data_IF_130911875094
#
_entry.id   IF_130911875094
#
_cell.length_a   1.000
_cell.length_b   1.000
_cell.length_c   1.000
_cell.angle_alpha   90.00
_cell.angle_beta   90.00
_cell.angle_gamma   90.00
#
_symmetry.space_group_name_H-M   'P 1'
#
loop_
_entity.id
_entity.type
_entity.pdbx_description
1 polymer ?
#
# COMPACT_ATOMS: atom_id res chain seq x y z
N UNK A 1 -3.55 -8.04 13.30
CA UNK A 1 -4.14 -8.12 11.99
C UNK A 1 -3.09 -7.29 11.03
N UNK A 2 -3.07 -8.21 9.81
CA UNK A 2 -2.38 -8.05 8.64
C UNK A 2 -3.16 -7.54 7.46
N UNK A 3 -2.77 -6.93 6.89
CA UNK A 3 -3.43 -6.54 5.07
C UNK A 3 -2.18 -5.86 4.02
N UNK A 4 -2.21 -6.87 3.36
CA UNK A 4 -0.67 -6.34 2.48
C UNK A 4 -1.07 -5.76 1.07
N UNK A 5 -2.29 -5.34 0.59
CA UNK A 5 -3.04 -5.00 -0.47
C UNK A 5 -3.87 -4.17 -0.39
N UNK A 6 -3.48 -2.81 -0.12
CA UNK A 6 -4.00 -1.28 -0.03
C UNK A 6 -3.38 -0.69 -0.91
N UNK A 7 -4.14 0.61 -1.21
CA UNK A 7 -3.91 1.36 -2.24
C UNK A 7 -4.17 3.08 -2.16
N UNK A 8 -3.54 3.45 -2.03
CA UNK A 8 -3.77 5.28 -1.77
C UNK A 8 -4.18 6.03 -2.68
N UNK A 9 -3.63 7.76 -3.07
CA UNK A 9 -3.97 8.31 -3.92
C UNK A 9 -2.78 8.59 -4.41
N UNK A 10 -1.82 8.06 -4.61
CA UNK A 10 -0.59 7.79 -5.21
C UNK A 10 -0.84 6.98 -6.91
N UNK A 11 -2.08 5.83 -6.41
CA UNK A 11 -2.81 5.31 -7.62
C UNK A 11 -4.26 5.83 -7.59
N UNK A 12 -5.22 4.68 -7.07
CA UNK A 12 -6.69 4.53 -6.98
C UNK A 12 -7.30 4.81 -5.92
N UNK A 13 -6.26 4.46 -4.85
CA UNK A 13 -6.69 4.51 -3.23
C UNK A 13 -7.45 5.84 -3.09
N UNK A 14 -8.58 5.95 -1.86
CA UNK A 14 -9.19 7.54 -1.69
C UNK A 14 -8.57 7.83 -0.47
N UNK A 15 -7.44 7.63 -0.05
CA UNK A 15 -6.94 7.80 1.57
C UNK A 15 -5.28 8.39 0.77
N UNK A 16 -5.00 9.59 1.15
CA UNK A 16 -3.02 9.83 1.08
C UNK A 16 -2.47 8.58 1.83
N UNK A 17 -1.44 8.39 1.61
CA UNK A 17 -0.42 7.42 2.26
C UNK A 17 -0.31 7.08 3.71
N UNK A 18 -0.54 8.91 4.21
CA UNK A 18 0.00 9.34 5.49
C UNK A 18 -1.98 8.94 6.28
N UNK A 19 -2.54 9.36 5.57
CA UNK A 19 -4.09 8.91 5.46
C UNK A 19 -4.48 7.63 6.02
N UNK A 20 -4.05 6.84 5.05
CA UNK A 20 -4.14 5.36 4.88
C UNK A 20 -3.72 4.46 6.04
N UNK A 21 -2.46 4.81 6.69
CA UNK A 21 -1.70 4.58 7.47
C UNK A 21 -2.51 4.87 8.77
N UNK A 22 -2.99 5.96 9.11
CA UNK A 22 -3.62 6.35 10.35
C UNK A 22 -5.22 5.98 10.77
N UNK A 23 -6.08 5.71 9.16
CA UNK A 23 -6.67 4.66 8.99
C UNK A 23 -7.03 3.57 9.57
N UNK A 24 -5.68 2.64 8.84
CA UNK A 24 -5.06 1.29 9.56
C UNK A 24 -4.80 1.34 10.89
N UNK A 25 -4.27 2.32 11.38
CA UNK A 25 -4.13 2.33 13.07
C UNK A 25 -5.50 1.95 13.81
N UNK A 26 -6.08 3.08 13.63
CA UNK A 26 -7.33 3.03 13.77
C UNK A 26 -8.71 1.74 13.69
N UNK A 27 -8.52 1.05 12.87
CA UNK A 27 -9.00 -0.49 12.77
C UNK A 27 -8.40 -1.41 13.32
N UNK A 28 -6.96 -0.97 13.81
CA UNK A 28 -5.96 -2.12 14.59
C UNK A 28 -5.48 -2.91 13.45
N UNK A 29 -5.33 -2.76 12.63
CA UNK A 29 -4.57 -3.33 11.96
C UNK A 29 -2.73 -3.22 12.30
N UNK A 30 -2.09 -4.18 12.38
CA UNK A 30 -1.27 -3.81 13.15
C UNK A 30 0.05 -3.70 12.07
N UNK A 31 -0.41 -4.48 10.76
CA UNK A 31 0.93 -4.81 9.97
C UNK A 31 0.30 -4.72 8.22
N UNK A 32 0.73 -3.30 7.32
CA UNK A 32 -0.23 -3.18 6.23
C UNK A 32 1.21 -2.82 5.14
N UNK A 33 0.55 -3.24 3.93
CA UNK A 33 1.44 -2.90 2.53
C UNK A 33 0.77 -1.74 2.17
N UNK A 34 1.39 -1.01 1.63
CA UNK A 34 1.39 -0.56 0.62
C UNK A 34 1.73 -0.93 -1.01
N UNK A 35 0.51 -0.67 -1.82
CA UNK A 35 0.68 -1.54 -2.95
C UNK A 35 0.18 -0.99 -4.59
N UNK A 36 0.21 0.63 -4.10
CA UNK A 36 0.18 1.61 -5.40
C UNK A 36 0.15 0.41 -7.37
N UNK A 37 -1.30 0.50 -7.89
CA UNK A 37 -1.25 0.55 -9.36
C UNK A 37 0.51 1.03 -9.82
N UNK A 38 1.38 0.12 -10.43
CA UNK A 38 2.42 1.05 -11.13
C UNK A 38 3.03 1.68 -11.00
N UNK A 39 3.38 2.14 -9.23
CA UNK A 39 4.03 3.25 -8.70
C UNK A 39 4.27 2.77 -7.54
N UNK A 40 5.46 3.71 -7.34
CA UNK A 40 6.34 3.77 -5.88
C UNK A 40 6.13 4.71 -4.87
N UNK A 41 5.54 6.21 -5.68
CA UNK A 41 5.21 7.26 -5.19
C UNK A 41 4.76 7.57 -3.50
N UNK A 42 3.85 6.71 -3.52
CA UNK A 42 3.01 7.35 -2.07
C UNK A 42 4.63 5.99 -0.67
N UNK A 43 5.57 5.29 -1.22
CA UNK A 43 6.04 4.60 -0.33
C UNK A 43 6.74 5.30 0.47
N UNK A 44 7.87 6.61 -0.03
CA UNK A 44 8.06 7.48 1.24
C UNK A 44 7.40 7.70 2.47
N UNK A 45 6.48 8.51 1.87
CA UNK A 45 5.57 8.87 2.75
C UNK A 45 5.18 7.81 3.88
N UNK A 46 4.22 6.63 3.34
CA UNK A 46 3.63 6.02 4.35
C UNK A 46 4.67 4.78 5.18
N UNK A 47 6.09 5.31 5.14
CA UNK A 47 6.79 4.63 6.05
C UNK A 47 7.05 5.84 7.13
N UNK A 48 7.15 7.02 6.90
CA UNK A 48 7.24 8.03 7.69
C UNK A 48 5.71 8.02 8.69
N UNK A 49 5.11 8.03 8.20
CA UNK A 49 3.48 8.04 8.83
C UNK A 49 3.45 6.60 9.64
N UNK A 50 3.83 5.30 8.87
CA UNK A 50 4.13 4.25 9.89
C UNK A 50 4.37 4.21 11.11
N UNK A 51 5.91 4.81 11.24
CA UNK A 51 6.90 4.85 12.25
C UNK A 51 6.05 5.78 13.30
N UNK A 52 5.76 6.95 13.06
CA UNK A 52 4.62 7.48 13.79
C UNK A 52 3.25 7.05 13.96
N UNK A 53 2.84 5.95 13.83
CA UNK A 53 1.53 5.64 13.86
C UNK A 53 1.98 4.05 14.59
N UNK A 54 3.28 3.35 14.92
CA UNK A 54 3.63 2.29 15.21
C UNK A 54 2.66 1.06 14.34
N UNK A 55 2.98 1.53 12.83
CA UNK A 55 2.52 0.25 12.50
C UNK A 55 3.93 -0.17 11.74
N UNK A 56 3.45 -1.49 11.82
CA UNK A 56 4.62 -2.48 10.81
C UNK A 56 4.34 -2.14 9.26
N UNK A 57 5.72 -1.54 9.01
CA UNK A 57 5.05 -1.71 7.40
C UNK A 57 5.65 -2.20 6.40
N UNK A 58 5.15 -2.83 5.15
CA UNK A 58 5.87 -3.57 4.13
C UNK A 58 5.83 -2.93 2.80
N UNK A 59 6.45 -2.01 2.34
CA UNK A 59 6.84 -1.84 1.02
C UNK A 59 6.47 -2.40 -0.16
N UNK A 60 5.23 -2.25 -0.92
CA UNK A 60 5.12 -2.93 -2.24
C UNK A 60 4.69 -1.98 -3.28
N UNK A 61 4.32 -2.43 -4.03
CA UNK A 61 3.98 -2.43 -5.52
C UNK A 61 2.57 -3.29 -6.32
N UNK A 62 1.65 -3.25 -6.98
CA UNK A 62 1.14 -3.52 -7.86
C UNK A 62 1.48 -3.40 -9.51
N UNK A 63 1.63 -4.81 -9.96
CA UNK A 63 2.79 -4.17 -11.16
C UNK A 63 1.11 -4.91 -12.13
N UNK A 64 0.85 -4.04 -13.03
CA UNK A 64 -0.18 -4.31 -14.39
C UNK A 64 0.43 -4.92 -15.85
N UNK A 65 0.43 -6.20 -15.45
CA UNK A 65 0.66 -6.92 -16.89
C UNK A 65 -0.13 -7.47 -17.44
N UNK A 66 0.40 -7.52 -18.92
CA UNK A 66 -0.35 -7.89 -19.92
C UNK A 66 -0.09 -9.53 -20.43
N UNK A 67 -1.34 -10.37 -20.00
CA UNK A 67 -1.59 -11.86 -20.63
C UNK A 67 -2.18 -12.48 -21.73
N UNK A 68 -1.84 -13.38 -22.71
CA UNK A 68 -2.76 -13.83 -23.73
C UNK A 68 -4.23 -13.90 -23.51
N UNK A 69 -4.56 -13.44 -22.01
CA UNK A 69 -5.92 -13.63 -22.16
C UNK A 69 -6.28 -12.70 -21.73
N UNK A 70 -5.70 -11.58 -20.98
CA UNK A 70 -6.17 -10.47 -20.44
C UNK A 70 -4.98 -9.79 -19.90
N UNK A 71 -5.39 -9.32 -18.60
CA UNK A 71 -4.46 -8.22 -17.56
C UNK A 71 -4.32 -9.19 -16.32
N UNK A 72 -3.10 -9.20 -15.66
CA UNK A 72 -2.80 -10.02 -14.38
C UNK A 72 -2.27 -9.10 -13.43
N UNK A 73 -2.97 -8.57 -12.27
CA UNK A 73 -1.91 -8.35 -11.72
C UNK A 73 -1.03 -8.73 -10.43
N UNK A 74 0.22 -8.35 -10.41
CA UNK A 74 1.64 -8.95 -9.43
C UNK A 74 2.09 -8.22 -8.28
N UNK A 75 1.81 -8.73 -7.14
CA UNK A 75 2.41 -8.31 -6.14
C UNK A 75 3.76 -8.07 -5.75
N UNK A 76 4.56 -7.01 -5.57
CA UNK A 76 5.93 -7.23 -5.06
C UNK A 76 6.08 -6.48 -3.74
N UNK A 77 6.98 -7.20 -3.44
CA UNK A 77 7.31 -6.60 -1.76
C UNK A 77 8.86 -6.91 -1.52
N UNK A 78 9.22 -5.73 -0.40
CA UNK A 78 10.39 -5.86 -0.39
C UNK A 78 11.09 -5.67 1.61
#
# INVERSE_FOLDING_TARGET
MIDLHTHSTASDGSFTPTELINYAKNKGIEVLALTDHDTISGISEAIEAAEKAGIDFVPGVEISALWLIGTMHILGYY
#
